data_IF_978168825910
#
_entry.id   IF_978168825910
#
_cell.length_a   1.000
_cell.length_b   1.000
_cell.length_c   1.000
_cell.angle_alpha   90.00
_cell.angle_beta   90.00
_cell.angle_gamma   90.00
#
_symmetry.space_group_name_H-M   'P 1'
#
loop_
_entity.id
_entity.type
_entity.pdbx_description
1 polymer ?
#
# COMPACT_ATOMS: atom_id res chain seq x y z
N UNK A 1 -9.45 4.48 20.55
CA UNK A 1 -9.64 5.33 19.63
C UNK A 1 -9.87 4.16 18.14
N UNK A 2 -10.82 5.41 17.45
CA UNK A 2 -11.36 4.94 16.05
C UNK A 2 -10.87 5.13 15.17
N UNK A 3 -10.21 4.84 14.21
CA UNK A 3 -10.16 4.85 12.65
C UNK A 3 -10.72 4.49 11.44
N UNK A 4 -11.70 5.21 10.67
CA UNK A 4 -12.18 4.88 9.28
C UNK A 4 -11.28 4.42 8.58
N UNK A 5 -10.90 3.39 7.98
CA UNK A 5 -10.24 3.14 6.80
C UNK A 5 -11.15 3.17 5.57
N UNK A 6 -10.45 3.51 4.46
CA UNK A 6 -11.18 3.30 3.26
C UNK A 6 -9.72 2.56 1.94
N UNK A 7 -9.87 1.42 1.71
CA UNK A 7 -8.83 0.93 1.21
C UNK A 7 -9.85 0.53 -0.54
N UNK A 8 -9.57 0.61 -1.66
CA UNK A 8 -9.81 1.61 -3.30
C UNK A 8 -9.64 -0.22 -3.68
N UNK A 9 -10.58 -0.58 -4.24
CA UNK A 9 -10.29 -1.43 -5.13
C UNK A 9 -10.49 -0.28 -6.88
N UNK A 10 -9.44 0.13 -7.22
CA UNK A 10 -9.50 0.91 -8.34
C UNK A 10 -9.24 0.44 -9.57
N UNK A 11 -10.23 1.19 -10.56
CA UNK A 11 -9.99 0.12 -12.04
C UNK A 11 -8.57 1.19 -12.90
N UNK A 12 -8.02 1.11 -13.43
CA UNK A 12 -7.08 2.29 -14.11
C UNK A 12 -7.62 2.77 -15.27
N UNK A 13 -8.09 3.86 -14.96
CA UNK A 13 -8.99 4.18 -16.06
C UNK A 13 -9.04 5.07 -17.37
N UNK A 14 -9.01 5.60 -18.86
CA UNK A 14 -8.38 5.96 -19.40
C UNK A 14 -8.97 7.75 -19.41
N UNK A 15 -8.13 8.88 -19.51
CA UNK A 15 -8.78 9.97 -19.44
C UNK A 15 -8.23 10.52 -20.68
N UNK A 16 -8.92 11.78 -21.02
CA UNK A 16 -8.60 12.78 -22.43
C UNK A 16 -7.80 13.68 -22.11
N UNK A 17 -7.88 14.32 -20.77
CA UNK A 17 -7.06 15.87 -20.40
C UNK A 17 -6.87 15.47 -18.53
N UNK A 18 -6.10 15.83 -18.34
CA UNK A 18 -5.71 16.24 -16.93
C UNK A 18 -6.68 16.72 -16.23
N UNK A 19 -7.44 17.42 -16.70
CA UNK A 19 -8.90 17.80 -15.69
C UNK A 19 -10.24 16.82 -15.67
N UNK A 20 -9.85 15.65 -16.75
CA UNK A 20 -10.84 14.95 -16.87
C UNK A 20 -10.37 13.89 -15.31
N UNK A 21 -9.09 13.63 -15.43
CA UNK A 21 -8.77 12.78 -14.37
C UNK A 21 -8.26 12.97 -12.73
N UNK A 22 -8.03 14.42 -12.90
CA UNK A 22 -8.14 15.53 -11.63
C UNK A 22 -9.99 15.30 -10.92
N UNK A 23 -10.81 15.55 -12.10
CA UNK A 23 -12.42 15.00 -11.40
C UNK A 23 -12.50 14.09 -11.21
N UNK A 24 -12.03 13.13 -11.81
CA UNK A 24 -12.44 11.41 -11.49
C UNK A 24 -11.62 11.05 -10.12
N UNK A 25 -10.17 11.51 -10.04
CA UNK A 25 -10.24 11.00 -8.87
C UNK A 25 -10.47 12.21 -7.06
N UNK A 26 -11.25 12.88 -7.56
CA UNK A 26 -11.34 14.20 -6.75
C UNK A 26 -13.20 12.88 -6.13
N UNK A 27 -13.92 12.61 -6.93
CA UNK A 27 -14.98 11.43 -7.18
C UNK A 27 -14.75 10.41 -6.47
N UNK A 28 -13.47 10.03 -6.47
CA UNK A 28 -13.26 9.11 -5.54
C UNK A 28 -13.27 9.67 -3.97
N UNK A 29 -12.12 10.54 -4.16
CA UNK A 29 -12.01 10.84 -2.48
C UNK A 29 -13.26 11.27 -1.89
N UNK A 30 -14.24 11.67 -2.80
CA UNK A 30 -15.03 12.58 -2.08
C UNK A 30 -16.29 11.46 -1.61
N UNK A 31 -16.55 10.05 -2.23
CA UNK A 31 -17.17 9.02 -2.02
C UNK A 31 -16.72 7.99 -1.30
N UNK A 32 -15.25 7.94 -0.43
CA UNK A 32 -14.27 7.76 0.65
C UNK A 32 -14.98 8.75 1.73
N UNK A 33 -15.05 9.87 1.67
CA UNK A 33 -15.17 11.02 3.03
C UNK A 33 -16.71 10.44 3.30
N UNK A 34 -17.78 10.46 2.21
CA UNK A 34 -18.79 10.27 2.23
C UNK A 34 -19.20 9.24 3.24
N UNK A 35 -18.26 7.77 3.49
CA UNK A 35 -18.35 6.96 4.03
C UNK A 35 -18.13 6.79 5.46
N UNK A 36 -17.61 8.53 6.04
CA UNK A 36 -16.53 9.39 7.25
C UNK A 36 -15.09 8.29 7.39
N UNK A 37 -14.31 7.96 6.09
CA UNK A 37 -13.15 7.84 5.74
C UNK A 37 -12.41 9.08 6.52
N UNK A 38 -11.31 8.81 7.50
CA UNK A 38 -10.07 9.19 7.84
C UNK A 38 -8.83 9.25 6.94
N UNK A 39 -8.69 7.66 6.97
CA UNK A 39 -7.53 7.44 5.58
C UNK A 39 -7.82 6.89 4.60
N UNK A 40 -7.47 7.07 3.17
CA UNK A 40 -7.66 6.25 2.19
C UNK A 40 -6.18 5.91 1.54
N UNK A 41 -6.36 4.66 1.05
CA UNK A 41 -5.24 4.23 0.53
C UNK A 41 -5.77 3.55 -0.99
N UNK A 42 -5.00 4.39 -1.86
CA UNK A 42 -5.34 3.97 -3.18
C UNK A 42 -4.10 3.11 -3.60
N UNK A 43 -4.49 2.13 -4.76
CA UNK A 43 -3.11 1.04 -4.80
C UNK A 43 -1.92 1.25 -5.42
N UNK A 44 -0.88 0.56 -5.65
CA UNK A 44 -0.06 0.91 -6.20
C UNK A 44 -0.47 1.21 -7.62
N UNK A 45 0.11 1.58 -8.56
CA UNK A 45 0.48 2.03 -9.77
C UNK A 45 -1.04 2.95 -10.55
N UNK A 46 -2.10 2.94 -9.83
CA UNK A 46 -3.20 4.03 -9.98
C UNK A 46 -2.63 5.01 -10.86
N UNK A 47 -1.32 5.60 -10.74
CA UNK A 47 -1.35 6.84 -11.33
C UNK A 47 -1.23 6.28 -12.80
N UNK A 48 -0.75 5.15 -13.08
CA UNK A 48 -0.41 4.85 -14.31
C UNK A 48 -1.83 4.92 -15.70
N UNK A 49 -2.85 5.58 -14.97
CA UNK A 49 -3.97 6.10 -15.85
C UNK A 49 -3.73 7.27 -16.35
N UNK A 50 -2.53 8.51 -15.81
CA UNK A 50 -2.06 9.51 -16.42
C UNK A 50 -1.03 9.55 -17.58
N UNK A 51 -0.91 7.78 -18.08
CA UNK A 51 -0.33 7.60 -19.33
C UNK A 51 -1.35 8.12 -20.26
N UNK A 52 -2.64 7.63 -20.32
CA UNK A 52 -3.45 7.77 -20.92
C UNK A 52 -3.81 9.18 -21.73
N UNK A 53 -2.90 10.02 -20.94
CA UNK A 53 -2.82 11.83 -21.97
C UNK A 53 -1.37 12.03 -22.44
N UNK A 54 -0.74 10.82 -22.56
CA UNK A 54 0.39 11.01 -23.41
C UNK A 54 0.32 10.24 -25.01
N UNK A 55 0.78 10.88 -25.87
CA UNK A 55 1.15 10.32 -27.09
C UNK A 55 0.85 9.07 -27.57
N UNK A 56 0.25 8.05 -28.24
CA UNK A 56 0.10 6.52 -28.55
C UNK A 56 1.82 5.76 -28.73
N UNK A 57 2.93 6.71 -29.19
CA UNK A 57 4.21 6.25 -28.98
C UNK A 57 4.87 5.94 -27.52
N UNK A 58 4.72 7.01 -26.43
CA UNK A 58 4.88 6.73 -25.43
C UNK A 58 3.66 5.80 -24.59
N UNK A 59 2.41 5.67 -25.16
CA UNK A 59 1.70 4.88 -24.38
C UNK A 59 2.20 3.14 -24.41
N UNK A 60 2.66 2.82 -26.05
CA UNK A 60 2.76 1.81 -26.30
C UNK A 60 4.11 1.29 -25.75
N UNK A 61 5.29 1.70 -25.46
CA UNK A 61 6.22 1.79 -24.87
C UNK A 61 6.62 1.93 -23.46
N UNK A 62 6.70 0.73 -22.62
CA UNK A 62 6.43 0.75 -21.05
C UNK A 62 7.46 1.33 -20.30
N UNK A 63 8.75 1.41 -20.87
CA UNK A 63 9.94 2.23 -20.24
C UNK A 63 9.95 3.40 -20.71
N UNK A 64 9.08 3.68 -21.84
CA UNK A 64 8.86 5.35 -21.47
C UNK A 64 7.55 5.72 -21.33
N UNK A 65 6.56 5.03 -21.09
CA UNK A 65 5.60 5.40 -20.02
C UNK A 65 6.27 6.04 -18.95
N UNK A 66 7.03 4.65 -17.97
CA UNK A 66 7.45 4.92 -16.47
C UNK A 66 8.50 6.12 -16.33
N UNK A 67 9.01 6.59 -17.52
CA UNK A 67 10.30 7.88 -17.80
C UNK A 67 9.24 8.93 -17.53
N UNK A 68 8.23 9.31 -18.61
CA UNK A 68 7.33 10.18 -18.84
C UNK A 68 6.43 11.20 -18.00
N UNK A 69 6.41 9.75 -16.92
CA UNK A 69 5.46 10.47 -16.07
C UNK A 69 5.75 11.23 -15.15
N UNK A 70 7.47 11.53 -14.98
CA UNK A 70 7.45 12.51 -13.88
C UNK A 70 7.56 13.93 -14.08
N UNK A 71 7.17 14.26 -15.66
CA UNK A 71 6.16 15.70 -16.18
C UNK A 71 5.14 16.13 -15.62
N UNK A 72 4.23 14.85 -15.06
CA UNK A 72 3.11 15.11 -14.11
C UNK A 72 3.26 14.98 -12.83
N UNK A 73 4.29 14.64 -12.40
CA UNK A 73 4.83 14.15 -10.63
C UNK A 73 4.15 15.91 -9.71
N UNK A 74 4.82 16.80 -10.56
CA UNK A 74 4.18 18.18 -9.67
C UNK A 74 2.70 18.36 -9.58
N UNK A 75 2.26 18.65 -10.70
CA UNK A 75 0.95 18.38 -10.84
C UNK A 75 -0.07 17.29 -10.11
N UNK A 76 0.31 16.15 -9.86
CA UNK A 76 -0.20 14.94 -9.16
C UNK A 76 0.06 15.40 -8.19
N UNK A 77 0.85 15.44 -7.44
CA UNK A 77 1.15 16.17 -6.28
C UNK A 77 0.47 17.45 -5.41
N UNK A 78 0.15 18.60 -6.63
CA UNK A 78 -0.74 19.28 -6.15
C UNK A 78 -2.01 18.96 -6.13
N UNK A 79 -2.83 17.98 -6.46
CA UNK A 79 -3.96 17.17 -7.04
C UNK A 79 -4.49 16.53 -5.50
N UNK A 80 -3.66 15.67 -5.56
CA UNK A 80 -3.94 15.20 -3.89
C UNK A 80 -3.42 15.86 -2.87
N UNK A 81 -2.48 16.82 -2.33
CA UNK A 81 -2.52 17.86 -1.52
C UNK A 81 -4.00 19.07 -1.02
N UNK A 82 -4.52 19.35 -2.43
CA UNK A 82 -5.74 19.43 -2.41
C UNK A 82 -6.72 19.09 -1.66
N UNK A 83 -7.15 17.67 -2.29
CA UNK A 83 -7.90 16.72 -1.99
C UNK A 83 -7.93 16.60 -0.47
N UNK A 84 -6.70 16.57 -0.10
CA UNK A 84 -6.55 15.96 1.63
C UNK A 84 -6.73 17.26 2.52
N UNK A 85 -6.41 18.30 1.58
CA UNK A 85 -6.47 19.87 2.56
C UNK A 85 -7.73 19.71 2.32
N UNK A 86 -8.99 20.03 1.22
CA UNK A 86 -10.25 20.01 1.25
C UNK A 86 -11.16 18.95 2.22
N UNK A 87 -11.33 17.77 2.16
CA UNK A 87 -11.70 17.18 2.32
C UNK A 87 -11.46 16.64 4.22
N UNK A 88 -9.90 17.40 4.97
CA UNK A 88 -9.47 17.16 5.73
C UNK A 88 -9.03 15.50 6.43
N UNK A 89 -8.55 14.94 5.49
CA UNK A 89 -8.30 13.47 5.54
C UNK A 89 -7.44 12.93 5.04
N UNK A 90 -6.45 12.41 5.88
CA UNK A 90 -5.58 11.44 5.64
C UNK A 90 -5.31 10.17 4.03
N UNK A 91 -4.82 10.84 2.87
CA UNK A 91 -4.83 10.21 1.88
C UNK A 91 -3.20 9.54 1.62
N UNK A 92 -2.82 8.26 1.38
CA UNK A 92 -2.08 7.59 0.27
C UNK A 92 -2.04 7.66 -0.71
N UNK A 93 -1.64 8.31 -1.59
CA UNK A 93 -1.90 8.19 -3.61
C UNK A 93 -1.67 7.12 -3.91
N UNK A 94 -2.25 6.47 -5.11
CA UNK A 94 -1.62 5.84 -6.18
C UNK A 94 -0.13 5.71 -6.50
N UNK A 95 0.39 4.78 -5.99
CA UNK A 95 1.87 4.53 -6.00
C UNK A 95 2.09 5.48 -7.89
N UNK A 96 3.34 6.11 -7.88
CA UNK A 96 3.87 7.06 -9.29
C UNK A 96 5.52 6.34 -9.47
N UNK A 97 6.25 6.06 -10.41
CA UNK A 97 7.03 5.76 -11.13
C UNK A 97 7.70 7.45 -10.97
N UNK A 98 8.98 7.45 -10.12
CA UNK A 98 9.71 8.94 -10.03
C UNK A 98 11.40 9.12 -10.05
N UNK A 99 11.84 9.27 -11.34
CA UNK A 99 13.12 9.08 -11.89
C UNK A 99 13.55 10.11 -10.75
N UNK A 100 15.06 9.90 -10.05
CA UNK A 100 15.32 10.22 -9.16
C UNK A 100 17.13 9.75 -9.58
N UNK A 101 17.83 10.81 -9.11
CA UNK A 101 19.74 10.58 -9.59
C UNK A 101 19.84 9.16 -10.26
N UNK A 102 19.23 8.75 -11.74
CA UNK A 102 18.96 7.93 -12.76
C UNK A 102 18.83 6.78 -12.58
N UNK A 103 17.74 6.48 -11.27
CA UNK A 103 17.49 5.77 -11.32
C UNK A 103 15.75 6.03 -10.94
N UNK A 104 14.86 4.69 -11.19
CA UNK A 104 13.32 5.30 -11.39
C UNK A 104 12.69 4.29 -10.02
N UNK A 105 12.37 5.15 -9.12
CA UNK A 105 11.37 4.49 -7.57
C UNK A 105 9.83 4.20 -7.93
N UNK A 106 9.34 2.95 -7.81
CA UNK A 106 8.00 2.91 -7.34
C UNK A 106 7.68 3.78 -6.10
N UNK A 107 7.01 4.58 -5.81
CA UNK A 107 6.93 6.09 -4.78
C UNK A 107 5.37 6.03 -4.46
N UNK A 108 5.08 5.59 -3.09
CA UNK A 108 3.60 6.12 -2.71
C UNK A 108 3.93 7.50 -1.42
N UNK A 109 3.13 8.58 -2.60
CA UNK A 109 3.36 9.62 -1.60
C UNK A 109 2.11 9.85 -0.45
N UNK A 110 2.02 10.33 0.41
CA UNK A 110 1.30 10.50 1.83
C UNK A 110 0.78 11.42 1.78
N UNK A 111 -0.39 12.16 2.13
CA UNK A 111 -0.62 13.90 2.37
C UNK A 111 -1.97 13.68 3.09
N UNK A 112 -1.61 14.32 4.37
CA UNK A 112 -2.50 15.20 4.86
C UNK A 112 -3.17 16.50 5.27
N UNK A 113 -4.12 17.27 5.55
CA UNK A 113 -4.82 18.45 6.01
C UNK A 113 -3.98 19.26 5.45
N UNK A 114 -2.42 19.22 5.70
CA UNK A 114 -1.17 20.13 6.10
C UNK A 114 -1.08 20.30 4.71
N UNK A 115 -1.10 19.20 3.39
CA UNK A 115 -0.79 18.88 2.53
C UNK A 115 0.37 17.72 2.21
N UNK A 116 1.55 17.65 1.50
CA UNK A 116 2.78 16.46 1.48
C UNK A 116 3.13 16.27 2.46
N UNK A 117 3.04 14.98 2.88
CA UNK A 117 3.86 14.72 4.38
C UNK A 117 5.02 13.84 4.08
N UNK A 118 4.88 13.19 3.51
CA UNK A 118 6.57 12.34 3.13
C UNK A 118 6.05 11.04 2.02
N UNK A 119 7.13 10.11 1.64
CA UNK A 119 6.67 8.93 0.87
C UNK A 119 7.39 7.82 1.10
N UNK A 120 6.78 6.56 0.81
CA UNK A 120 7.53 5.34 1.04
C UNK A 120 8.11 4.81 -0.34
N UNK A 121 9.38 4.57 -0.67
CA UNK A 121 9.63 3.74 -2.13
C UNK A 121 9.77 2.21 -1.92
N UNK A 122 9.05 1.68 -3.08
CA UNK A 122 9.24 0.30 -2.71
C UNK A 122 10.54 -0.40 -3.30
N UNK A 123 11.07 -1.05 -1.88
CA UNK A 123 12.03 -2.16 -1.55
C UNK A 123 12.69 -2.87 -2.85
N UNK A 124 11.35 -4.16 -2.70
CA UNK A 124 11.65 -5.35 -4.06
C UNK A 124 11.11 -5.13 -4.99
N UNK A 125 11.54 -5.35 -6.15
CA UNK A 125 11.19 -5.49 -7.62
C UNK A 125 10.50 -6.50 -7.49
N UNK A 126 9.46 -6.77 -8.45
CA UNK A 126 8.95 -8.01 -9.09
C UNK A 126 9.75 -8.25 -10.00
N UNK A 127 10.25 -9.21 -10.82
CA UNK A 127 10.53 -9.37 -12.11
C UNK A 127 10.19 -8.56 -13.50
N UNK A 128 9.06 -8.51 -13.15
CA UNK A 128 8.37 -7.30 -14.46
C UNK A 128 9.28 -6.10 -14.14
N UNK A 129 8.88 -5.36 -12.71
CA UNK A 129 9.55 -4.27 -12.33
C UNK A 129 11.20 -3.75 -12.76
N UNK A 130 11.69 -5.07 -12.51
CA UNK A 130 13.62 -4.77 -12.31
C UNK A 130 14.02 -5.11 -13.90
N UNK A 131 13.31 -6.24 -15.19
CA UNK A 131 13.38 -6.72 -16.16
C UNK A 131 12.98 -6.23 -17.17
N UNK A 132 11.57 -5.53 -16.65
CA UNK A 132 10.92 -4.77 -18.07
C UNK A 132 11.20 -3.74 -18.16
N UNK A 133 10.13 -3.00 -16.60
CA UNK A 133 9.62 -1.43 -16.63
C UNK A 133 11.36 -0.44 -16.67
N UNK A 134 12.23 -0.99 -16.02
CA UNK A 134 13.39 -0.73 -15.33
C UNK A 134 13.13 0.40 -14.01
N UNK A 135 12.19 -0.63 -13.06
CA UNK A 135 12.04 -0.03 -11.74
C UNK A 135 13.06 -0.31 -10.85
N UNK A 136 13.87 0.74 -9.98
CA UNK A 136 15.07 0.35 -9.08
C UNK A 136 14.25 0.19 -7.85
N UNK A 137 15.22 -1.18 -7.27
CA UNK A 137 15.36 -0.99 -5.64
C UNK A 137 15.59 0.40 -4.73
N UNK A 138 14.48 0.75 -4.07
CA UNK A 138 15.24 1.81 -3.16
C UNK A 138 16.20 1.67 -2.13
N UNK A 139 16.56 2.73 -1.69
CA UNK A 139 17.26 2.75 -0.50
C UNK A 139 16.61 2.86 0.52
N UNK A 140 17.10 1.42 1.70
CA UNK A 140 16.63 0.97 2.42
C UNK A 140 16.05 1.83 4.04
N UNK A 141 15.32 2.84 3.04
CA UNK A 141 14.56 3.72 4.19
C UNK A 141 12.79 3.50 4.49
N UNK A 142 12.28 2.68 5.76
CA UNK A 142 11.14 2.69 6.32
C UNK A 142 11.10 3.94 7.22
N UNK A 143 9.72 4.05 6.75
CA UNK A 143 9.26 5.68 7.20
C UNK A 143 7.80 5.35 7.46
N UNK A 144 7.61 5.54 9.30
CA UNK A 144 6.85 5.68 9.87
C UNK A 144 5.48 6.99 10.12
N UNK A 145 5.21 7.05 9.55
CA UNK A 145 3.76 8.16 9.86
C UNK A 145 3.16 8.48 11.39
N UNK A 146 2.49 9.58 11.71
CA UNK A 146 2.17 9.44 12.96
C UNK A 146 0.93 10.44 12.27
N UNK A 147 0.10 9.94 13.02
CA UNK A 147 -1.36 10.70 13.16
C UNK A 147 -2.09 10.77 14.66
N UNK A 148 -2.99 11.56 14.73
CA UNK A 148 -3.60 11.63 16.09
C UNK A 148 -4.07 10.32 16.46
N UNK A 149 -4.81 9.55 15.37
CA UNK A 149 -5.37 8.16 15.66
C UNK A 149 -4.55 6.64 16.18
N UNK A 150 -2.54 7.08 15.65
CA UNK A 150 -1.71 6.34 15.85
C UNK A 150 -1.06 6.22 15.19
N UNK A 151 -0.08 5.00 15.07
CA UNK A 151 1.33 4.91 13.32
C UNK A 151 1.20 4.03 12.33
N UNK A 152 1.46 4.58 11.04
CA UNK A 152 1.34 3.35 10.34
C UNK A 152 2.17 3.21 10.00
N UNK A 153 2.43 1.85 8.76
CA UNK A 153 3.88 2.20 7.68
C UNK A 153 3.19 1.60 6.54
N UNK A 154 3.85 1.88 5.54
CA UNK A 154 3.79 1.15 4.12
C UNK A 154 4.29 0.31 3.35
N UNK A 155 4.13 -0.75 2.85
CA UNK A 155 4.61 -2.20 2.18
C UNK A 155 4.20 -2.25 1.19
N UNK A 156 4.32 -2.02 -0.20
CA UNK A 156 4.19 -1.63 -1.40
C UNK A 156 4.32 -3.28 -1.96
N UNK A 157 3.30 -3.78 -2.35
CA UNK A 157 2.54 -5.17 -2.95
C UNK A 157 3.40 -6.00 -2.57
N UNK A 158 4.79 -6.56 -3.40
CA UNK A 158 5.44 -7.31 -2.86
C UNK A 158 6.17 -7.36 -1.53
N UNK A 159 6.69 -5.94 -1.23
CA UNK A 159 7.20 -5.65 0.06
C UNK A 159 6.48 -6.64 1.24
N UNK A 160 5.20 -6.11 1.09
CA UNK A 160 4.68 -7.44 1.64
C UNK A 160 4.34 -8.71 2.61
N UNK A 161 4.92 -9.13 1.24
CA UNK A 161 5.10 -10.86 1.72
C UNK A 161 6.40 -10.85 2.55
N UNK A 162 7.41 -9.71 2.47
CA UNK A 162 8.94 -10.17 3.74
C UNK A 162 8.19 -9.58 4.87
N UNK A 163 8.76 -10.68 5.96
CA UNK A 163 8.27 -10.57 7.27
C UNK A 163 9.47 -8.93 7.72
N UNK A 164 10.79 -8.53 7.22
CA UNK A 164 11.65 -8.00 8.28
C UNK A 164 10.93 -6.62 8.00
N UNK A 165 10.43 -6.05 7.11
CA UNK A 165 10.26 -4.62 6.84
C UNK A 165 8.55 -4.35 7.69
N UNK A 166 7.86 -5.24 7.56
CA UNK A 166 6.62 -4.85 8.97
C UNK A 166 7.49 -5.02 10.22
N UNK A 167 8.00 -5.73 10.84
CA UNK A 167 8.58 -6.07 12.09
C UNK A 167 9.18 -4.60 12.69
N UNK A 168 10.07 -3.78 11.28
CA UNK A 168 11.24 -2.72 11.76
C UNK A 168 10.12 -1.38 11.81
N UNK A 169 8.82 -1.77 11.24
CA UNK A 169 7.98 -0.87 11.03
C UNK A 169 7.30 -0.77 12.59
N UNK A 170 7.08 -2.11 13.01
CA UNK A 170 6.09 -1.98 13.98
C UNK A 170 7.08 -1.59 15.39
N UNK A 171 7.96 -2.42 14.94
CA UNK A 171 8.60 -1.78 16.05
C UNK A 171 9.57 -0.59 16.65
N UNK A 172 8.65 0.54 15.42
CA UNK A 172 8.81 1.66 15.49
C UNK A 172 7.67 2.65 15.91
N UNK A 173 6.93 1.86 16.10
CA UNK A 173 5.21 2.03 16.37
C UNK A 173 3.85 1.83 15.74
N UNK A 174 4.37 1.32 14.67
CA UNK A 174 3.07 1.65 13.19
C UNK A 174 2.46 0.40 14.01
N UNK A 175 1.34 0.57 13.81
CA UNK A 175 -0.21 -0.32 14.54
C UNK A 175 -0.92 -0.82 13.25
N UNK A 176 -0.49 0.18 12.31
CA UNK A 176 -1.46 -0.13 10.54
C UNK A 176 -0.23 -0.34 9.83
N UNK A 177 -0.46 -1.72 9.12
CA UNK A 177 0.72 -1.89 7.83
C UNK A 177 -0.44 -1.60 6.86
N UNK A 178 0.30 -0.73 5.47
CA UNK A 178 -0.73 -0.43 4.91
C UNK A 178 -0.37 -1.42 3.66
N UNK A 179 -0.73 -2.26 2.64
CA UNK A 179 -0.45 -2.33 1.30
C UNK A 179 -0.89 -2.16 -0.45
N UNK A 180 -0.68 -0.94 -0.38
CA UNK A 180 -0.82 -0.69 -1.97
C UNK A 180 -0.33 -1.70 -2.92
N UNK A 181 -1.28 -2.29 -4.11
CA UNK A 181 -0.91 -3.60 -4.55
C UNK A 181 -1.61 -3.17 -5.98
N UNK A 182 -0.57 -3.85 -7.22
CA UNK A 182 -1.09 -3.86 -8.19
C UNK A 182 -0.59 -5.18 -8.97
N UNK A 183 -1.91 -6.16 -8.97
CA UNK A 183 -1.57 -7.66 -9.60
C UNK A 183 -2.33 -7.98 -10.45
N UNK A 184 -1.45 -8.74 -11.58
CA UNK A 184 -1.77 -8.98 -12.95
C UNK A 184 -3.14 -10.70 -12.20
N UNK A 185 -2.35 -11.46 -11.58
CA UNK A 185 -3.40 -12.78 -11.64
C UNK A 185 -4.17 -12.68 -10.05
N UNK A 186 -4.50 -14.07 -10.06
CA UNK A 186 -4.91 -14.40 -8.50
C UNK A 186 -4.02 -14.87 -8.31
N UNK A 187 -2.35 -15.60 -8.71
CA UNK A 187 -1.89 -15.87 -7.59
C UNK A 187 -0.65 -14.81 -6.84
N UNK A 188 -0.95 -14.27 -7.84
CA UNK A 188 -0.33 -12.20 -7.44
C UNK A 188 -0.89 -11.67 -6.35
N UNK A 189 -2.11 -11.48 -6.13
CA UNK A 189 -3.15 -11.07 -5.62
C UNK A 189 -3.05 -11.97 -4.19
N UNK A 190 -3.21 -13.36 -4.04
CA UNK A 190 -2.99 -14.34 -3.37
C UNK A 190 -2.01 -14.47 -2.29
N UNK A 191 -0.51 -14.03 -3.07
CA UNK A 191 0.75 -13.69 -2.31
C UNK A 191 0.43 -12.61 -1.37
N UNK A 192 -0.34 -11.51 -2.11
CA UNK A 192 0.02 -10.00 -1.41
C UNK A 192 -0.97 -10.40 -0.16
N UNK A 193 -2.20 -11.19 -0.27
CA UNK A 193 -3.15 -11.72 1.07
C UNK A 193 -2.61 -12.40 2.07
N UNK A 194 -1.76 -13.40 1.47
CA UNK A 194 -1.02 -14.43 2.12
C UNK A 194 -0.38 -13.36 3.49
N UNK A 195 0.51 -12.95 2.78
CA UNK A 195 1.81 -11.94 3.25
C UNK A 195 1.19 -10.75 4.06
N UNK A 196 0.25 -10.14 4.16
CA UNK A 196 -0.82 -9.16 4.62
C UNK A 196 -1.29 -9.48 5.77
N UNK A 197 -1.75 -10.88 5.93
CA UNK A 197 -2.37 -11.77 7.33
C UNK A 197 -1.57 -11.86 7.82
N UNK A 198 -0.06 -12.57 7.58
CA UNK A 198 0.85 -12.93 8.10
C UNK A 198 1.50 -11.77 9.15
N UNK A 199 1.60 -11.02 8.60
CA UNK A 199 2.26 -9.38 8.70
C UNK A 199 1.53 -8.73 10.11
N UNK A 200 0.18 -9.28 9.64
CA UNK A 200 -0.96 -8.48 10.87
C UNK A 200 -0.72 -9.98 12.07
N UNK A 201 -0.92 -10.97 11.65
CA UNK A 201 -0.41 -12.67 12.92
C UNK A 201 0.80 -11.50 13.97
N UNK A 202 2.26 -11.54 13.10
CA UNK A 202 3.33 -11.46 13.39
C UNK A 202 3.73 -9.97 14.07
N UNK A 203 2.94 -9.32 14.16
CA UNK A 203 3.52 -7.98 14.94
C UNK A 203 1.88 -7.42 15.53
N UNK A 204 1.24 -8.40 15.59
CA UNK A 204 -0.38 -8.28 16.11
C UNK A 204 -0.67 -6.22 16.05
N UNK A 205 -0.84 -6.51 14.55
CA UNK A 205 -1.06 -5.01 14.08
C UNK A 205 -2.13 -5.39 12.94
N UNK A 206 -2.84 -3.87 12.50
CA UNK A 206 -3.80 -4.18 11.19
C UNK A 206 -2.97 -3.78 10.09
N UNK A 207 -3.30 -4.70 8.92
CA UNK A 207 -3.03 -4.34 7.97
C UNK A 207 -4.28 -3.97 6.92
N UNK A 208 -3.94 -3.56 6.09
CA UNK A 208 -4.90 -2.79 4.95
C UNK A 208 -4.61 -2.92 3.57
N UNK A 209 -5.30 -3.84 2.60
CA UNK A 209 -4.55 -3.81 1.35
C UNK A 209 -5.69 -3.23 0.32
N UNK A 210 -5.39 -2.62 -0.65
CA UNK A 210 -5.61 -1.68 -1.48
C UNK A 210 -5.42 -2.32 -2.94
N UNK A 211 -6.24 -3.03 -4.31
CA UNK A 211 -5.69 -3.29 -5.32
C UNK A 211 -6.34 -2.60 -6.49
N UNK A 212 -5.37 -2.64 -7.62
CA UNK A 212 -5.83 -2.38 -9.09
C UNK A 212 -6.93 -3.56 -9.16
N UNK A 213 -7.84 -3.41 -9.99
CA UNK A 213 -9.01 -3.83 -10.91
C UNK A 213 -8.92 -3.91 -12.16
N UNK A 214 -9.89 -4.39 -12.73
CA UNK A 214 -10.17 -4.63 -13.98
C UNK A 214 -9.09 -4.66 -15.46
N UNK A 215 -9.22 -4.23 -16.44
CA UNK A 215 -8.83 -4.32 -17.42
C UNK A 215 -8.25 -3.12 -17.88
N UNK A 216 -6.89 -2.10 -18.48
CA UNK A 216 -6.35 -1.21 -19.24
C UNK A 216 -5.80 -1.29 -20.33
N UNK A 217 -6.66 -2.34 -21.33
CA UNK A 217 -5.81 -2.89 -22.42
C UNK A 217 -5.15 -2.09 -23.46
N UNK A 218 -5.28 -0.35 -22.83
CA UNK A 218 -4.48 0.65 -23.99
C UNK A 218 -2.87 1.25 -23.65
N UNK A 219 -2.87 0.33 -22.13
CA UNK A 219 -1.55 0.77 -21.21
C UNK A 219 -1.12 -1.02 -21.05
N UNK A 220 0.42 -1.46 -21.70
CA UNK A 220 0.71 -2.66 -21.79
C UNK A 220 1.67 -2.74 -20.32
N UNK A 221 1.82 -1.95 -19.91
CA UNK A 221 2.56 -1.70 -18.32
C UNK A 221 1.17 -2.21 -16.95
N UNK A 222 0.34 -1.93 -17.41
CA UNK A 222 -1.06 -2.42 -16.18
C UNK A 222 -2.20 -2.73 -17.33
N UNK A 223 -1.82 -3.25 -18.36
CA UNK A 223 -3.45 -4.28 -19.11
C UNK A 223 -4.31 -4.86 -18.55
N UNK A 224 -4.29 -5.56 -17.52
CA UNK A 224 -4.85 -6.46 -16.49
C UNK A 224 -4.32 -6.21 -15.25
N UNK A 225 -5.80 -6.40 -14.45
CA UNK A 225 -5.50 -6.06 -13.00
C UNK A 225 -6.88 -6.98 -12.47
N UNK A 226 -5.81 -8.09 -11.65
CA UNK A 226 -7.05 -8.69 -10.44
C UNK A 226 -6.50 -8.42 -9.13
N UNK A 227 -7.39 -8.17 -8.25
CA UNK A 227 -7.13 -7.85 -6.95
C UNK A 227 -8.35 -7.77 -6.04
N UNK A 228 -8.38 -7.45 -5.14
CA UNK A 228 -9.66 -6.90 -3.90
C UNK A 228 -8.86 -6.39 -2.94
N UNK A 229 -9.92 -5.57 -2.37
CA UNK A 229 -9.25 -4.99 -0.70
C UNK A 229 -10.01 -5.79 0.47
N UNK A 230 -8.92 -5.91 1.28
CA UNK A 230 -8.88 -6.48 2.81
C UNK A 230 -8.51 -5.47 3.89
N UNK A 231 -9.19 -6.16 4.74
CA UNK A 231 -8.59 -5.41 6.34
C UNK A 231 -7.92 -6.76 7.02
N UNK A 232 -6.71 -7.03 7.68
CA UNK A 232 -6.82 -8.16 8.76
C UNK A 232 -6.05 -7.60 9.80
N UNK A 233 -6.59 -8.71 10.86
CA UNK A 233 -5.63 -8.05 12.00
C UNK A 233 -4.82 -9.69 12.71
N UNK A 234 -4.39 -9.52 13.80
CA UNK A 234 -4.22 -10.76 14.65
C UNK A 234 -5.46 -11.60 15.10
N UNK A 235 -5.41 -13.15 15.20
CA UNK A 235 -6.84 -13.97 15.27
C UNK A 235 -6.14 -13.60 17.17
N UNK A 236 -7.41 -12.68 18.25
CA UNK A 236 -6.63 -12.55 19.71
C UNK A 236 -8.46 -12.28 20.40
N UNK A 237 -8.21 -11.84 21.41
CA UNK A 237 -9.30 -11.59 22.12
C UNK A 237 -9.56 -10.41 22.13
N UNK A 238 -11.31 -10.13 21.66
CA UNK A 238 -12.16 -9.47 21.14
C UNK A 238 -11.69 -9.03 19.45
N UNK A 239 -10.94 -9.46 18.69
CA UNK A 239 -10.78 -9.70 17.31
C UNK A 239 -10.92 -10.70 16.96
N UNK A 240 -11.63 -10.98 15.07
CA UNK A 240 -12.12 -12.18 14.55
C UNK A 240 -11.10 -13.33 14.95
N UNK A 241 -12.20 -14.86 15.11
CA UNK A 241 -10.65 -15.46 15.58
C UNK A 241 -9.95 -16.06 13.88
N UNK A 242 -10.22 -15.85 12.72
CA UNK A 242 -9.74 -16.17 11.44
C UNK A 242 -8.61 -14.70 11.19
N UNK A 243 -8.93 -13.35 11.99
CA UNK A 243 -8.38 -12.32 11.82
C UNK A 243 -8.60 -11.49 10.48
N UNK A 244 -9.74 -11.73 9.86
CA UNK A 244 -10.62 -11.12 8.93
C UNK A 244 -11.38 -10.19 9.18
N UNK A 245 -10.85 -9.03 9.41
CA UNK A 245 -11.85 -7.79 9.87
C UNK A 245 -13.11 -7.57 8.59
N UNK A 246 -13.03 -7.80 7.53
CA UNK A 246 -13.28 -7.30 6.32
C UNK A 246 -12.54 -7.83 4.69
N UNK A 247 -13.67 -7.94 4.06
CA UNK A 247 -13.62 -8.42 2.48
C UNK A 247 -13.66 -7.72 1.69
N UNK A 248 -13.65 -7.81 -0.13
CA UNK A 248 -14.74 -7.25 -0.73
C UNK A 248 -14.76 -8.31 -1.76
N UNK A 249 -15.75 -8.09 -2.62
CA UNK A 249 -15.59 -9.18 -3.73
C UNK A 249 -14.59 -8.94 -5.00
N UNK A 250 -13.69 -9.95 -5.12
CA UNK A 250 -12.66 -9.60 -6.17
C UNK A 250 -13.35 -9.12 -7.41
N UNK A 251 -12.32 -8.21 -8.09
CA UNK A 251 -12.82 -7.33 -9.85
C UNK A 251 -13.95 -6.11 -9.22
N UNK A 252 -14.57 -6.09 -7.69
CA UNK A 252 -15.84 -4.93 -7.71
C UNK A 252 -15.01 -3.76 -7.52
N UNK A 253 -15.32 -2.46 -8.02
CA UNK A 253 -14.60 -1.11 -8.17
C UNK A 253 -15.68 -0.66 -6.78
N UNK A 254 -14.78 0.30 -6.21
CA UNK A 254 -15.40 0.33 -4.93
C UNK A 254 -14.42 0.70 -3.83
N UNK A 255 -14.71 1.39 -2.40
CA UNK A 255 -14.35 1.20 -1.74
C UNK A 255 -14.67 0.35 -0.60
N UNK A 256 -13.76 -0.43 -0.10
CA UNK A 256 -13.72 -1.06 1.00
C UNK A 256 -13.35 -0.29 2.65
N UNK A 257 -14.50 0.11 2.83
CA UNK A 257 -14.71 0.86 4.28
C UNK A 257 -14.65 0.33 5.46
N UNK A 258 -13.50 0.19 6.32
CA UNK A 258 -14.09 -0.32 7.93
C UNK A 258 -13.33 0.51 9.10
N UNK A 259 -14.10 0.64 10.34
CA UNK A 259 -13.81 1.57 11.26
C UNK A 259 -12.58 -0.01 11.90
N UNK A 260 -11.38 0.74 12.44
CA UNK A 260 -10.69 -0.05 13.43
C UNK A 260 -10.74 0.74 14.60
N UNK A 261 -10.45 0.07 15.59
CA UNK A 261 -10.83 0.23 16.90
C UNK A 261 -8.99 -0.08 17.69
N UNK A 262 -8.50 1.06 17.36
CA UNK A 262 -7.09 0.99 17.58
C UNK A 262 -6.20 0.49 19.50
N UNK A 263 -7.41 0.62 19.93
CA UNK A 263 -7.42 0.66 21.44
C UNK A 263 -7.22 -1.30 21.57
N UNK A 264 -7.52 -2.26 20.71
CA UNK A 264 -7.30 -3.23 20.66
C UNK A 264 -5.90 -3.80 20.08
N UNK A 265 -5.69 -3.20 19.31
CA UNK A 265 -4.01 -3.67 19.21
C UNK A 265 -2.84 -2.98 20.40
N UNK A 266 -3.49 -2.14 21.07
CA UNK A 266 -2.49 -1.68 22.40
C UNK A 266 -3.52 -2.81 23.17
N UNK A 267 -4.19 -3.73 23.24
CA UNK A 267 -4.39 -4.61 24.57
C UNK A 267 -4.29 -6.20 24.00
N UNK A 268 -4.39 -6.04 22.77
CA UNK A 268 -3.36 -7.67 22.39
C UNK A 268 -2.05 -7.87 22.06
N UNK A 269 -1.15 -6.69 22.44
CA UNK A 269 0.03 -6.51 22.48
C UNK A 269 0.72 -6.25 23.79
N UNK A 270 -0.47 -6.45 24.78
CA UNK A 270 -0.03 -6.10 26.27
C UNK A 270 -0.70 -7.29 26.92
N UNK A 271 -1.55 -7.84 26.52
CA UNK A 271 -2.61 -8.76 27.41
C UNK A 271 -3.28 -9.54 26.33
N UNK A 272 -2.51 -9.79 25.25
CA UNK A 272 -3.06 -10.93 23.98
C UNK A 272 -2.71 -12.21 24.97
N UNK A 273 -3.35 -13.42 24.14
CA UNK A 273 -3.36 -14.80 24.02
C UNK A 273 -1.90 -14.92 24.12
N UNK A 274 -1.14 -14.29 23.04
CA UNK A 274 0.09 -14.42 22.94
C UNK A 274 0.91 -13.26 22.59
N UNK A 275 2.25 -13.50 22.53
CA UNK A 275 3.03 -11.84 22.63
C UNK A 275 3.56 -12.03 20.81
N UNK A 276 3.16 -12.50 20.08
CA UNK A 276 3.73 -12.26 18.55
C UNK A 276 4.85 -10.75 18.82
N UNK A 277 3.98 -9.83 18.47
CA UNK A 277 4.81 -8.46 18.62
C UNK A 277 6.16 -8.56 20.00
N UNK A 278 6.02 -8.67 20.56
CA UNK A 278 6.91 -8.48 21.86
C UNK A 278 8.31 -9.83 21.36
N UNK A 279 7.58 -10.96 21.19
CA UNK A 279 8.81 -11.76 21.05
C UNK A 279 9.26 -11.61 19.48
N UNK A 280 8.75 -10.83 18.53
CA UNK A 280 9.33 -10.69 17.18
C UNK A 280 10.59 -9.86 17.61
N UNK A 281 10.26 -8.83 18.62
CA UNK A 281 10.88 -7.79 18.39
C UNK A 281 12.40 -8.50 18.96
N UNK A 282 12.70 -9.60 20.63
CA UNK A 282 13.58 -10.24 20.83
C UNK A 282 14.16 -11.38 19.72
N UNK A 283 13.65 -11.92 19.01
CA UNK A 283 13.82 -12.74 18.00
C UNK A 283 14.80 -11.90 16.95
N UNK A 284 14.68 -10.64 16.68
CA UNK A 284 15.32 -9.83 15.76
C UNK A 284 16.46 -9.23 16.24
N UNK A 285 16.42 -9.11 17.59
CA UNK A 285 17.20 -8.58 18.42
C UNK A 285 18.84 -9.76 18.36
N UNK A 286 17.75 -11.20 18.86
CA UNK A 286 18.50 -12.42 18.76
C UNK A 286 19.73 -12.83 17.70
N UNK A 287 18.63 -12.42 16.25
CA UNK A 287 19.37 -12.27 14.89
C UNK A 287 20.58 -11.61 14.79
N UNK A 288 20.14 -10.16 14.75
CA UNK A 288 20.93 -9.36 14.43
C UNK A 288 22.50 -9.22 15.71
N UNK A 289 22.48 -10.22 17.01
CA UNK A 289 23.51 -9.75 17.67
C UNK A 289 24.17 -11.12 18.23
N UNK A 290 23.51 -12.48 18.44
CA UNK A 290 23.89 -13.31 18.58
C UNK A 290 24.16 -14.14 17.87
N UNK A 291 24.82 -15.03 17.72
CA UNK A 291 24.86 -16.39 16.54
C UNK A 291 23.96 -17.42 16.79
N UNK A 292 23.17 -17.03 15.65
CA UNK A 292 21.90 -18.91 15.48
C UNK A 292 22.91 -19.56 14.76
N UNK A 293 23.07 -20.33 15.25
CA UNK A 293 23.36 -21.61 14.91
C UNK A 293 22.47 -22.93 13.84
N UNK A 294 22.72 -22.80 12.42
CA UNK A 294 21.56 -23.64 11.82
C UNK A 294 22.43 -25.32 11.73
N UNK A 295 22.10 -26.37 11.95
CA UNK A 295 22.53 -27.97 12.19
C UNK A 295 21.66 -28.52 10.65
N UNK A 296 22.71 -29.17 9.83
CA UNK A 296 21.83 -30.19 8.92
C UNK A 296 22.30 -31.33 9.31
N UNK A 297 21.56 -32.08 9.38
CA UNK A 297 21.60 -33.46 9.94
C UNK A 297 20.95 -34.61 8.42
N UNK A 298 21.76 -35.48 8.20
CA UNK A 298 21.17 -36.68 7.38
C UNK A 298 20.26 -37.42 8.30
N UNK A 299 18.96 -37.93 7.60
CA UNK A 299 18.33 -38.77 8.03
C UNK A 299 18.25 -40.19 6.73
#
# INVERSE_FOLDING_TARGET
MNLTVAAAQYPITEHTSFDTWRAHVNQWVEAAVRQKAQLLLFPEYGSMELVSLFPPEVRGDIRWQVQELHVLRADFIGVFAELAREYGVVIVAPSLPVPEDGSIFNRAFVFSPKGLVGYQDKFFMTRFEDEVWGIHSAPKTLTVFEAAWGCFGIQICYDVEFALGSQLLSAAGASVILAPSCTETIRGATRVHVGARARALENQAYTVISQTVGNALWSPAVDINYGYAAMYCTPDHNLPEDGILTTEVPQKEGWLTHTLDMTLIDAVRTEGQVFNYKDSQRLMSSFLHEKVEVVKRRV
#
